data_IF_273915526776
#
_entry.id   IF_273915526776
#
_cell.length_a   1.000
_cell.length_b   1.000
_cell.length_c   1.000
_cell.angle_alpha   90.00
_cell.angle_beta   90.00
_cell.angle_gamma   90.00
#
_symmetry.space_group_name_H-M   'P 1'
#
loop_
_entity.id
_entity.type
_entity.pdbx_description
1 polymer ?
#
# COMPACT_ATOMS: atom_id res chain seq x y z
N UNK A 1 -1.00 29.24 32.28
CA UNK A 1 -0.16 28.41 31.68
C UNK A 1 -0.71 26.83 31.04
N UNK A 2 -1.38 27.17 29.95
CA UNK A 2 -2.24 26.17 29.48
C UNK A 2 -1.07 25.03 29.42
N UNK A 3 -0.87 23.88 29.50
CA UNK A 3 -0.33 22.48 29.44
C UNK A 3 -0.85 22.00 27.87
N UNK A 4 -0.26 22.17 26.80
CA UNK A 4 -0.47 21.79 25.82
C UNK A 4 -0.23 19.92 25.98
N UNK A 5 -0.98 19.46 25.60
CA UNK A 5 -1.07 17.89 25.84
C UNK A 5 -0.72 17.08 24.86
N UNK A 6 0.61 16.67 24.79
CA UNK A 6 1.21 16.07 23.43
C UNK A 6 0.45 15.09 22.92
N UNK A 7 0.17 15.00 22.18
CA UNK A 7 -0.72 14.12 21.28
C UNK A 7 0.49 13.02 20.33
N UNK A 8 0.56 11.93 21.10
CA UNK A 8 1.65 10.38 21.30
C UNK A 8 0.76 9.39 20.75
N UNK A 9 1.21 9.04 19.13
CA UNK A 9 0.82 7.96 18.63
C UNK A 9 2.05 6.81 18.96
N UNK A 10 1.60 5.98 19.94
CA UNK A 10 2.31 4.35 19.55
C UNK A 10 1.90 3.46 18.67
N UNK A 11 2.82 3.65 17.32
CA UNK A 11 2.30 2.81 16.06
C UNK A 11 2.27 1.24 16.70
N UNK A 12 3.29 1.00 17.17
CA UNK A 12 3.04 -0.14 17.76
C UNK A 12 2.25 -1.39 18.64
N UNK A 13 1.41 -0.29 19.11
CA UNK A 13 0.07 -1.07 19.97
C UNK A 13 -1.38 -0.11 18.59
N UNK A 14 -0.92 0.18 17.93
CA UNK A 14 -2.55 0.24 16.61
C UNK A 14 -2.07 -1.07 15.62
N UNK A 15 -2.95 -1.50 15.41
CA UNK A 15 -3.55 -2.51 14.18
C UNK A 15 -2.53 -2.21 12.80
N UNK A 16 -1.53 -3.05 12.34
CA UNK A 16 -1.17 -2.82 10.78
C UNK A 16 -1.83 -1.60 10.26
N UNK A 17 -2.89 -2.00 9.73
CA UNK A 17 -3.89 -1.66 8.98
C UNK A 17 -4.43 -0.27 9.41
N UNK A 18 -4.46 -0.13 10.66
CA UNK A 18 -4.76 1.53 11.20
C UNK A 18 -3.68 2.43 11.44
N UNK A 19 -2.58 2.10 11.71
CA UNK A 19 -1.42 3.02 11.67
C UNK A 19 -1.56 4.23 11.21
N UNK A 20 -1.33 4.35 9.62
CA UNK A 20 -1.35 5.28 8.88
C UNK A 20 -2.58 6.01 9.01
N UNK A 21 -3.83 5.26 8.89
CA UNK A 21 -5.22 6.27 8.55
C UNK A 21 -5.34 7.08 10.36
N UNK A 22 -5.05 6.12 11.40
CA UNK A 22 -5.18 6.69 12.94
C UNK A 22 -4.10 8.16 12.90
N UNK A 23 -2.67 7.77 12.25
CA UNK A 23 -1.52 9.31 12.28
C UNK A 23 -2.43 10.30 11.43
N UNK A 24 -3.28 10.25 10.24
CA UNK A 24 -3.34 11.20 9.41
C UNK A 24 -4.83 11.57 10.00
N UNK A 25 -6.34 11.03 10.52
CA UNK A 25 -6.92 11.24 10.88
C UNK A 25 -6.87 12.22 12.27
N UNK A 26 -5.58 12.03 13.10
CA UNK A 26 -4.98 12.58 13.93
C UNK A 26 -4.47 13.80 13.66
N UNK A 27 -3.66 14.13 12.71
CA UNK A 27 -2.97 14.91 11.96
C UNK A 27 -3.98 16.02 11.45
N UNK A 28 -5.26 15.54 10.76
CA UNK A 28 -6.45 16.40 10.46
C UNK A 28 -6.84 17.20 10.97
N UNK A 29 -7.10 16.45 12.62
CA UNK A 29 -8.26 16.88 13.54
C UNK A 29 -7.11 18.43 14.85
N UNK A 30 -5.67 18.36 14.31
CA UNK A 30 -4.73 19.17 14.61
C UNK A 30 -5.27 20.83 14.05
N UNK A 31 -5.63 22.08 15.13
CA UNK A 31 -5.28 22.90 14.75
C UNK A 31 -4.32 23.68 14.48
N UNK A 32 -3.67 24.25 13.63
CA UNK A 32 -2.69 25.22 13.43
C UNK A 32 -1.53 25.47 13.94
N UNK A 33 -0.26 25.05 14.32
CA UNK A 33 0.74 25.03 15.54
C UNK A 33 0.33 24.05 16.13
N UNK A 34 -0.53 23.12 16.38
CA UNK A 34 -0.39 21.99 16.86
C UNK A 34 -0.15 21.07 16.25
N UNK A 35 0.81 19.81 17.07
CA UNK A 35 1.71 18.76 17.16
C UNK A 35 0.78 17.45 17.44
N UNK A 36 1.55 16.15 16.45
CA UNK A 36 1.04 15.02 17.14
C UNK A 36 2.86 14.07 16.75
N UNK A 37 3.61 13.28 17.88
CA UNK A 37 4.54 12.56 18.15
C UNK A 37 3.81 10.97 17.67
N UNK A 38 4.70 10.65 16.66
CA UNK A 38 4.63 9.07 15.83
C UNK A 38 5.89 8.49 16.69
N UNK A 39 5.50 7.64 17.80
CA UNK A 39 6.23 6.45 18.34
C UNK A 39 6.63 5.17 17.53
N UNK A 40 7.40 5.10 17.19
CA UNK A 40 7.48 4.02 16.13
C UNK A 40 9.06 2.94 16.77
N UNK A 41 9.22 1.82 15.99
CA UNK A 41 10.16 0.96 16.33
C UNK A 41 10.96 1.02 15.23
N UNK A 42 10.65 1.57 13.95
CA UNK A 42 11.84 1.50 12.78
C UNK A 42 11.48 3.16 12.38
N UNK A 43 12.16 3.68 11.45
CA UNK A 43 11.69 4.83 10.97
C UNK A 43 10.87 4.83 10.15
N UNK A 44 9.57 6.22 10.47
CA UNK A 44 8.24 6.32 9.98
C UNK A 44 8.22 7.26 8.51
N UNK A 45 9.84 6.92 7.81
CA UNK A 45 9.81 7.69 6.33
C UNK A 45 8.31 7.38 5.57
N UNK A 46 8.50 6.28 5.63
CA UNK A 46 6.79 5.74 4.29
C UNK A 46 5.68 6.84 4.52
N UNK A 47 5.74 7.11 5.92
CA UNK A 47 4.14 7.97 6.38
C UNK A 47 4.37 9.57 6.13
N UNK A 48 6.10 9.94 6.46
CA UNK A 48 6.36 10.85 5.70
C UNK A 48 5.94 11.36 4.54
N UNK A 49 5.73 10.50 3.67
CA UNK A 49 5.74 10.60 1.98
C UNK A 49 4.60 10.42 1.71
N UNK A 50 3.80 9.55 2.24
CA UNK A 50 2.34 9.35 2.21
C UNK A 50 1.44 10.46 2.74
N UNK A 51 2.07 11.33 4.15
CA UNK A 51 1.53 12.68 4.52
C UNK A 51 1.60 13.63 3.42
N UNK A 52 3.23 14.27 3.18
CA UNK A 52 3.31 15.00 2.27
C UNK A 52 2.62 14.65 0.94
N UNK A 53 2.18 13.39 0.55
CA UNK A 53 1.64 13.24 -0.78
C UNK A 53 0.15 13.60 -0.69
N UNK A 54 -0.45 13.51 0.67
CA UNK A 54 -1.97 13.45 0.84
C UNK A 54 -2.65 14.94 1.31
N UNK A 55 -1.47 15.80 1.56
CA UNK A 55 -1.64 16.83 2.16
C UNK A 55 -0.72 18.21 2.01
N UNK A 56 -0.13 17.64 1.21
CA UNK A 56 1.03 18.57 0.99
C UNK A 56 1.89 18.70 1.98
N UNK A 57 2.80 20.11 1.47
CA UNK A 57 3.55 20.77 2.42
C UNK A 57 2.81 21.65 3.63
N UNK A 58 1.64 21.18 4.25
CA UNK A 58 1.30 21.71 5.41
C UNK A 58 1.60 21.31 6.72
N UNK A 59 2.71 20.55 6.89
CA UNK A 59 3.41 20.11 8.37
C UNK A 59 4.70 20.03 8.39
N UNK A 60 5.04 20.57 9.17
CA UNK A 60 6.56 20.19 9.43
C UNK A 60 7.17 18.70 10.15
N UNK A 61 8.12 17.80 9.50
CA UNK A 61 8.63 16.75 10.52
C UNK A 61 10.44 16.97 11.18
N UNK A 62 9.85 16.79 12.40
CA UNK A 62 11.10 16.72 12.96
C UNK A 62 11.60 15.41 13.77
N UNK A 63 12.82 14.82 13.63
CA UNK A 63 13.04 13.69 14.31
C UNK A 63 13.46 14.17 15.77
N UNK A 64 12.80 13.95 16.95
CA UNK A 64 12.78 13.80 18.33
C UNK A 64 13.84 12.61 19.05
N UNK A 65 13.82 11.41 17.87
CA UNK A 65 14.39 10.54 18.29
C UNK A 65 14.87 9.83 17.41
N UNK A 66 16.05 9.21 16.94
CA UNK A 66 16.68 8.74 15.59
C UNK A 66 17.46 7.20 15.74
N UNK A 67 16.25 5.96 16.15
CA UNK A 67 17.04 4.66 16.33
C UNK A 67 18.25 4.45 17.51
N UNK A 68 18.26 3.08 17.18
CA UNK A 68 18.39 1.94 16.21
C UNK A 68 17.31 1.29 17.11
N UNK A 69 16.58 1.78 18.37
CA UNK A 69 15.30 0.88 18.49
C UNK A 69 14.23 1.65 18.72
N UNK A 70 14.70 3.00 19.03
CA UNK A 70 12.73 3.62 18.51
C UNK A 70 13.14 5.03 17.86
N UNK A 71 11.65 5.59 17.11
CA UNK A 71 11.85 6.69 16.28
C UNK A 71 10.94 7.30 16.64
N UNK A 72 10.89 8.62 16.92
CA UNK A 72 10.24 9.56 17.74
C UNK A 72 9.75 10.64 16.78
N UNK A 73 9.08 10.79 15.92
CA UNK A 73 8.83 11.93 14.85
C UNK A 73 7.67 13.21 15.71
N UNK A 74 7.66 14.27 15.94
CA UNK A 74 6.93 15.35 16.21
C UNK A 74 6.34 15.97 14.54
N UNK A 75 5.24 15.59 14.75
CA UNK A 75 4.48 16.15 12.94
C UNK A 75 3.26 17.30 13.66
N UNK A 76 3.88 18.57 13.01
CA UNK A 76 3.24 19.98 13.25
C UNK A 76 2.14 19.96 12.12
N UNK A 77 1.51 20.64 11.99
CA UNK A 77 0.33 21.47 11.37
C UNK A 77 0.46 22.72 11.57
N UNK A 78 1.27 23.04 10.34
CA UNK A 78 1.40 23.99 9.58
C UNK A 78 0.16 25.24 9.23
N UNK A 79 0.18 26.64 9.30
CA UNK A 79 -0.92 27.53 8.84
C UNK A 79 -1.16 27.10 7.41
N UNK A 80 -2.07 26.81 6.60
CA UNK A 80 -2.46 27.01 5.46
C UNK A 80 -2.16 27.89 4.88
N UNK A 81 -1.29 27.91 3.73
CA UNK A 81 -0.78 29.86 3.66
C UNK A 81 -1.55 29.40 2.24
N UNK A 82 -2.92 30.36 1.48
CA UNK A 82 -2.50 30.42 0.23
C UNK A 82 -1.46 31.21 -0.75
N UNK A 83 -0.66 30.10 -0.94
CA UNK A 83 0.47 30.75 -1.48
C UNK A 83 -0.31 31.76 -2.41
N UNK A 84 -0.11 33.10 -2.39
CA UNK A 84 0.36 34.20 -2.75
C UNK A 84 1.74 34.61 -3.30
N UNK A 85 2.34 33.66 -4.15
CA UNK A 85 3.60 33.92 -3.83
C UNK A 85 4.02 35.11 -4.93
N UNK A 86 3.75 35.98 -3.32
CA UNK A 86 4.77 37.04 -3.74
C UNK A 86 5.88 36.86 -3.20
N UNK A 87 7.18 37.43 -4.04
CA UNK A 87 8.88 36.74 -3.67
C UNK A 87 9.41 35.32 -3.47
N UNK A 88 8.74 34.62 -4.08
CA UNK A 88 9.43 33.28 -4.55
C UNK A 88 10.66 33.78 -6.30
N UNK A 89 11.56 34.31 -6.02
CA UNK A 89 12.05 34.38 -7.55
C UNK A 89 11.87 33.16 -8.00
N UNK A 90 11.34 32.83 -9.46
CA UNK A 90 10.97 31.81 -10.45
C UNK A 90 12.49 31.40 -10.62
N UNK A 91 13.25 29.96 -10.74
CA UNK A 91 14.22 29.77 -10.87
C UNK A 91 14.49 29.86 -12.54
N UNK A 92 15.46 30.56 -12.85
CA UNK A 92 15.58 30.83 -13.88
C UNK A 92 16.87 29.68 -14.32
N UNK A 93 17.05 28.63 -15.43
CA UNK A 93 17.57 27.86 -16.24
C UNK A 93 18.00 28.76 -17.81
N UNK A 94 19.26 28.97 -17.24
CA UNK A 94 20.01 29.47 -18.87
C UNK A 94 20.56 27.80 -19.75
N UNK A 95 19.58 27.46 -20.15
CA UNK A 95 20.01 26.24 -21.11
C UNK A 95 20.86 26.10 -22.27
N UNK A 96 21.10 27.61 -22.92
CA UNK A 96 22.23 27.67 -23.04
C UNK A 96 23.94 27.22 -22.85
N UNK A 97 24.00 28.23 -22.10
CA UNK A 97 24.81 27.85 -20.74
C UNK A 97 25.19 26.31 -20.09
N UNK A 98 24.67 25.36 -20.45
CA UNK A 98 24.73 24.18 -20.18
C UNK A 98 24.84 22.96 -21.15
N UNK A 99 25.99 21.91 -20.23
CA UNK A 99 26.34 21.30 -21.83
C UNK A 99 25.54 20.56 -21.83
N UNK A 100 25.57 20.44 -23.43
CA UNK A 100 24.38 19.79 -24.10
C UNK A 100 23.45 18.45 -23.45
N UNK A 101 24.66 17.50 -23.02
CA UNK A 101 24.21 16.11 -22.29
C UNK A 101 23.48 16.36 -21.34
N UNK A 102 23.64 17.39 -20.77
CA UNK A 102 22.81 17.70 -19.12
C UNK A 102 21.79 18.41 -19.01
N UNK A 103 21.39 19.44 -20.18
CA UNK A 103 20.23 20.21 -20.57
C UNK A 103 19.08 19.42 -19.85
N UNK A 104 18.74 18.60 -20.29
CA UNK A 104 17.78 17.85 -20.26
C UNK A 104 17.35 17.34 -18.22
N UNK A 105 18.34 16.58 -18.11
CA UNK A 105 19.11 16.58 -16.66
C UNK A 105 18.43 17.47 -15.53
N UNK A 106 19.52 18.50 -16.11
CA UNK A 106 18.89 20.02 -15.11
C UNK A 106 17.27 20.12 -14.88
N UNK A 107 16.84 20.50 -15.87
CA UNK A 107 15.96 20.72 -16.11
C UNK A 107 14.64 20.26 -15.36
N UNK A 108 14.79 18.67 -15.38
CA UNK A 108 13.99 18.20 -15.17
C UNK A 108 14.13 17.69 -13.37
N UNK A 109 15.59 17.58 -12.83
CA UNK A 109 15.65 18.03 -11.48
C UNK A 109 15.32 19.05 -10.84
N UNK A 110 15.76 20.18 -11.77
CA UNK A 110 14.89 20.99 -10.81
C UNK A 110 13.50 21.17 -10.66
N UNK A 111 12.66 20.52 -11.80
CA UNK A 111 11.34 20.55 -11.79
C UNK A 111 11.13 19.41 -10.85
N UNK A 112 11.54 18.42 -10.70
CA UNK A 112 10.89 17.49 -9.44
C UNK A 112 11.48 17.82 -8.48
N UNK A 113 11.99 18.75 -7.79
CA UNK A 113 12.23 19.67 -6.15
C UNK A 113 11.38 20.92 -6.54
N UNK A 114 10.35 21.45 -7.34
CA UNK A 114 9.60 22.25 -7.15
C UNK A 114 8.40 21.94 -6.30
N UNK A 115 7.96 22.23 -5.49
CA UNK A 115 6.58 21.84 -4.55
C UNK A 115 5.55 22.55 -5.55
N UNK A 116 4.79 22.42 -4.89
CA UNK A 116 3.22 22.51 -5.93
C UNK A 116 2.93 24.12 -5.60
N UNK A 117 2.61 24.42 -7.30
CA UNK A 117 2.59 26.11 -7.09
C UNK A 117 3.86 26.84 -7.50
N UNK A 118 5.15 26.76 -7.13
CA UNK A 118 6.07 26.76 -7.48
C UNK A 118 6.93 26.42 -9.10
N UNK A 119 7.30 27.50 -9.47
CA UNK A 119 8.18 27.10 -10.94
C UNK A 119 9.25 27.61 -10.97
N UNK A 120 9.74 27.42 -12.64
CA UNK A 120 10.90 27.34 -13.11
C UNK A 120 10.61 28.14 -14.06
N UNK A 121 11.81 29.11 -14.51
CA UNK A 121 12.06 29.70 -16.50
C UNK A 121 12.75 28.65 -16.74
N UNK A 122 12.68 28.15 -18.15
CA UNK A 122 13.50 27.55 -19.45
C UNK A 122 13.31 28.67 -20.33
N UNK A 123 15.14 29.48 -19.95
CA UNK A 123 15.14 30.91 -20.83
C UNK A 123 16.28 29.68 -22.22
N UNK A 124 15.97 29.43 -23.18
CA UNK A 124 16.58 29.01 -24.18
C UNK A 124 16.91 29.93 -25.80
N UNK A 125 17.75 29.52 -26.35
CA UNK A 125 18.04 30.06 -27.63
C UNK A 125 16.95 29.72 -29.11
N UNK A 126 15.89 28.49 -28.73
CA UNK A 126 14.85 28.24 -29.43
C UNK A 126 13.94 27.75 -28.71
N UNK A 127 12.62 27.28 -29.10
CA UNK A 127 11.38 26.76 -28.59
C UNK A 127 11.96 25.50 -28.02
N UNK A 128 11.84 24.99 -27.13
CA UNK A 128 12.27 23.52 -26.01
C UNK A 128 10.92 23.10 -26.12
N UNK A 129 10.05 22.28 -27.46
CA UNK A 129 9.05 21.67 -27.36
C UNK A 129 10.16 20.27 -27.50
N UNK A 130 10.73 19.88 -27.65
CA UNK A 130 11.05 18.46 -26.90
C UNK A 130 11.29 18.47 -25.82
N UNK A 131 11.66 19.37 -24.94
CA UNK A 131 11.85 18.73 -23.08
C UNK A 131 10.16 18.92 -22.91
N UNK A 132 9.05 20.22 -23.38
CA UNK A 132 7.87 19.46 -22.81
C UNK A 132 6.94 18.13 -23.46
N UNK A 133 7.44 17.83 -24.65
CA UNK A 133 6.73 16.47 -25.03
C UNK A 133 7.66 15.22 -23.76
N UNK A 134 9.11 15.32 -23.57
CA UNK A 134 9.64 14.48 -22.61
C UNK A 134 9.39 14.83 -20.88
N UNK A 135 9.09 15.92 -20.54
CA UNK A 135 8.46 16.22 -19.23
C UNK A 135 6.72 15.41 -19.11
N UNK A 136 5.83 16.01 -19.94
CA UNK A 136 4.50 14.85 -20.26
C UNK A 136 4.88 13.62 -20.00
N UNK A 137 5.45 12.90 -21.23
CA UNK A 137 5.07 11.39 -21.07
C UNK A 137 6.14 11.29 -19.90
N UNK A 138 7.26 11.56 -18.77
CA UNK A 138 7.45 11.07 -17.80
C UNK A 138 6.81 11.80 -16.57
N UNK A 139 5.98 12.88 -16.64
CA UNK A 139 5.22 13.19 -15.45
C UNK A 139 4.18 13.50 -15.58
N UNK A 140 3.61 13.52 -16.99
CA UNK A 140 2.13 13.23 -16.80
C UNK A 140 1.45 15.01 -17.11
N UNK A 141 0.30 14.88 -17.03
CA UNK A 141 -0.52 16.76 -16.62
C UNK A 141 -0.42 17.30 -15.19
N UNK A 142 1.42 16.92 -14.60
CA UNK A 142 1.31 17.85 -13.48
C UNK A 142 1.73 19.18 -13.30
N UNK A 143 2.40 19.48 -14.92
CA UNK A 143 2.62 20.95 -15.04
C UNK A 143 2.35 21.69 -15.76
N UNK A 144 1.97 22.57 -15.97
CA UNK A 144 1.62 23.63 -16.82
C UNK A 144 3.08 24.31 -17.57
N UNK A 145 2.37 24.60 -18.76
CA UNK A 145 3.60 25.64 -19.90
C UNK A 145 3.11 26.85 -20.54
N UNK A 146 3.64 27.57 -20.14
CA UNK A 146 3.31 28.92 -19.96
C UNK A 146 4.66 29.90 -21.20
N UNK A 147 4.62 30.04 -22.10
CA UNK A 147 5.43 30.96 -22.82
C UNK A 147 5.37 32.46 -22.28
N UNK A 148 6.72 33.18 -21.63
CA UNK A 148 6.64 34.33 -21.39
C UNK A 148 7.46 34.60 -22.15
N UNK A 149 8.09 34.59 -23.42
CA UNK A 149 8.90 35.12 -24.35
C UNK A 149 8.42 33.95 -25.65
N UNK A 150 8.45 34.45 -27.08
CA UNK A 150 8.10 33.15 -28.01
C UNK A 150 9.27 33.61 -29.37
N UNK A 151 10.57 34.11 -28.90
CA UNK A 151 11.72 34.06 -30.44
C UNK A 151 11.20 35.70 -31.23
N UNK A 152 12.18 35.87 -32.03
CA UNK A 152 12.68 34.25 -32.79
C UNK A 152 14.51 34.28 -31.82
N UNK A 153 14.85 35.03 -31.30
CA UNK A 153 16.69 34.88 -30.71
C UNK A 153 15.69 34.54 -29.38
N UNK A 154 15.43 34.55 -28.56
CA UNK A 154 14.87 34.15 -27.21
C UNK A 154 13.84 33.50 -26.86
N UNK A 155 13.66 32.41 -26.20
CA UNK A 155 12.19 31.86 -25.50
C UNK A 155 12.24 31.62 -24.38
N UNK A 156 11.60 32.35 -23.40
CA UNK A 156 11.37 31.83 -22.14
C UNK A 156 10.11 31.35 -22.02
N UNK A 157 10.00 30.09 -20.98
CA UNK A 157 8.85 29.25 -20.67
C UNK A 157 9.09 29.14 -19.16
N UNK A 158 7.73 29.43 -18.57
CA UNK A 158 7.53 29.05 -17.30
C UNK A 158 6.95 27.87 -17.12
N UNK A 159 7.09 26.75 -16.21
CA UNK A 159 6.85 25.30 -16.29
C UNK A 159 6.52 25.70 -14.47
N UNK A 160 5.55 25.33 -14.22
CA UNK A 160 4.77 25.75 -13.10
C UNK A 160 4.33 24.00 -12.56
N UNK A 161 4.68 23.38 -11.27
CA UNK A 161 3.98 22.04 -10.76
C UNK A 161 2.89 22.48 -10.72
N UNK A 162 1.81 21.71 -11.31
CA UNK A 162 0.34 21.88 -10.82
C UNK A 162 -0.05 20.40 -10.55
N UNK A 163 -0.31 20.11 -9.61
CA UNK A 163 -0.34 18.95 -9.19
C UNK A 163 -2.38 19.32 -8.99
N UNK A 164 -3.31 18.88 -9.65
CA UNK A 164 -4.48 18.75 -9.66
C UNK A 164 -4.77 18.40 -8.31
N UNK A 165 -5.45 19.10 -7.70
CA UNK A 165 -6.27 19.27 -6.34
C UNK A 165 -7.57 18.22 -6.68
N UNK A 166 -7.55 16.88 -6.65
CA UNK A 166 -8.81 15.88 -6.42
C UNK A 166 -9.15 16.42 -5.32
N UNK A 167 -10.96 16.44 -5.49
CA UNK A 167 -11.67 16.58 -4.17
C UNK A 167 -11.81 15.23 -3.38
N UNK A 168 -11.99 15.55 -2.28
CA UNK A 168 -12.02 14.50 -1.59
C UNK A 168 -13.39 14.10 -1.63
N UNK A 169 -13.89 12.95 -1.78
CA UNK A 169 -15.22 12.67 -1.99
C UNK A 169 -14.66 11.44 -0.46
N UNK A 170 -15.81 11.69 0.65
CA UNK A 170 -15.55 11.03 1.63
C UNK A 170 -14.27 10.48 2.53
N UNK A 171 -13.23 10.71 2.56
CA UNK A 171 -12.21 10.60 3.45
C UNK A 171 -11.73 9.02 3.05
N UNK A 172 -11.59 8.90 1.10
CA UNK A 172 -11.21 7.53 0.34
C UNK A 172 -9.60 7.95 0.01
N UNK A 173 -8.60 6.94 0.55
CA UNK A 173 -7.37 7.40 -0.11
C UNK A 173 -7.60 7.51 -1.77
N UNK A 174 -6.94 8.55 -2.32
CA UNK A 174 -6.56 8.20 -3.73
C UNK A 174 -4.86 8.54 -3.67
N UNK A 175 -4.30 7.91 -4.92
CA UNK A 175 -3.30 7.97 -5.54
C UNK A 175 -3.35 8.60 -7.07
N UNK A 176 -2.60 9.88 -6.48
CA UNK A 176 -1.83 10.26 -7.86
C UNK A 176 -0.91 9.83 -8.62
N UNK A 177 -1.06 8.95 -9.45
CA UNK A 177 -0.25 8.34 -10.14
C UNK A 177 0.87 8.99 -10.95
N UNK A 178 0.69 10.29 -11.95
CA UNK A 178 1.56 10.74 -12.27
C UNK A 178 2.23 11.39 -11.53
N UNK A 179 2.18 11.92 -10.28
CA UNK A 179 3.12 12.20 -9.35
C UNK A 179 4.13 11.87 -8.51
N UNK A 180 3.72 10.33 -8.88
CA UNK A 180 4.60 9.49 -8.66
C UNK A 180 5.88 9.39 -9.04
N UNK A 181 7.13 9.26 -8.63
CA UNK A 181 8.31 8.93 -9.32
C UNK A 181 8.34 7.65 -10.37
N UNK A 182 8.42 7.35 -11.39
CA UNK A 182 8.57 6.21 -12.32
C UNK A 182 8.81 4.98 -11.85
N UNK A 183 9.88 5.09 -11.10
CA UNK A 183 10.05 3.55 -10.52
C UNK A 183 9.29 2.66 -9.14
N UNK A 184 8.64 4.13 -8.87
CA UNK A 184 8.01 3.53 -7.83
C UNK A 184 6.42 3.47 -7.69
N UNK A 185 5.74 3.90 -9.03
CA UNK A 185 4.59 4.14 -9.19
C UNK A 185 3.48 2.86 -8.78
N UNK A 186 4.01 1.45 -9.46
CA UNK A 186 4.04 -0.08 -9.41
C UNK A 186 3.78 0.03 -7.84
N UNK A 187 4.87 -0.04 -7.59
CA UNK A 187 4.97 -0.67 -5.88
C UNK A 187 4.24 -0.11 -4.98
N UNK A 188 3.98 1.42 -5.16
CA UNK A 188 2.79 2.10 -4.16
C UNK A 188 1.61 1.47 -4.76
N UNK A 189 0.84 1.34 -5.56
CA UNK A 189 -0.15 1.02 -5.67
C UNK A 189 -0.40 -0.58 -5.30
N UNK A 190 0.27 -1.53 -5.54
CA UNK A 190 0.46 -2.66 -5.32
C UNK A 190 0.66 -2.73 -3.59
N UNK A 191 1.04 -1.85 -2.63
CA UNK A 191 1.38 -1.77 -1.56
C UNK A 191 0.15 -1.37 -0.70
N UNK A 192 -0.52 -0.19 -1.42
CA UNK A 192 -1.85 0.01 -1.15
C UNK A 192 -2.89 -1.12 -1.22
N UNK A 193 -2.86 -1.57 -2.31
CA UNK A 193 -4.05 -2.97 -2.76
C UNK A 193 -3.20 -4.33 -1.92
N UNK A 194 -2.27 -4.46 -0.80
CA UNK A 194 -1.62 -5.22 -0.56
C UNK A 194 -2.24 -5.40 0.98
N UNK A 195 -2.41 -3.99 1.46
CA UNK A 195 -2.95 -3.75 2.97
C UNK A 195 -4.10 -3.46 3.00
N UNK A 196 -5.29 -3.12 2.15
CA UNK A 196 -7.11 -3.13 1.70
C UNK A 196 -7.41 -4.30 2.77
N UNK A 197 -8.46 -4.09 3.93
CA UNK A 197 -9.42 -4.73 3.57
C UNK A 197 -10.16 -5.60 2.69
N UNK A 198 -11.03 -6.37 2.84
CA UNK A 198 -12.11 -6.20 2.41
C UNK A 198 -13.28 -5.55 2.52
N UNK A 199 -13.50 -4.96 1.30
CA UNK A 199 -14.81 -3.76 1.08
C UNK A 199 -14.22 -2.36 1.25
N UNK A 200 -13.16 -2.71 1.34
CA UNK A 200 -12.35 -1.37 1.01
C UNK A 200 -11.96 -0.93 -0.23
N UNK A 201 -11.82 0.68 -0.72
CA UNK A 201 -11.56 1.13 -1.95
C UNK A 201 -10.73 2.21 -1.92
N UNK A 202 -10.12 2.54 -2.83
CA UNK A 202 -9.41 3.36 -3.33
C UNK A 202 -8.93 3.79 -4.56
N UNK A 203 -9.06 5.24 -4.80
CA UNK A 203 -8.87 5.70 -6.06
C UNK A 203 -7.61 5.62 -6.71
N UNK A 204 -7.81 5.42 -8.18
CA UNK A 204 -6.33 5.54 -9.13
C UNK A 204 -6.67 6.74 -9.66
N UNK A 205 -5.72 7.87 -9.35
CA UNK A 205 -5.80 9.05 -10.39
C UNK A 205 -5.03 8.68 -11.66
N UNK A 206 -4.77 9.13 -12.68
CA UNK A 206 -3.91 8.76 -14.00
C UNK A 206 -4.24 9.47 -15.30
N UNK A 207 -3.29 10.27 -15.58
CA UNK A 207 -3.51 11.10 -16.76
C UNK A 207 -3.57 10.04 -18.39
N UNK A 208 -3.80 8.98 -17.95
CA UNK A 208 -4.05 8.14 -19.17
C UNK A 208 -4.81 6.77 -18.82
N UNK A 209 -5.18 5.76 -19.62
CA UNK A 209 -6.33 4.76 -19.23
C UNK A 209 -5.13 3.69 -18.42
N UNK A 210 -5.37 3.57 -17.25
CA UNK A 210 -4.04 2.49 -16.50
C UNK A 210 -4.51 1.16 -16.89
N UNK A 211 -4.94 0.59 -17.98
CA UNK A 211 -5.25 -1.07 -17.99
C UNK A 211 -4.45 -1.88 -17.87
N UNK A 212 -2.57 -1.51 -17.95
CA UNK A 212 -1.97 -2.23 -17.89
C UNK A 212 -1.87 -2.95 -16.26
N UNK A 213 -1.77 -1.77 -15.89
CA UNK A 213 -2.39 -1.96 -14.15
C UNK A 213 -3.40 -2.74 -13.79
N UNK A 214 -4.78 -2.75 -14.34
CA UNK A 214 -5.70 -3.44 -14.36
C UNK A 214 -5.46 -4.69 -14.60
N UNK A 215 -4.32 -5.39 -15.39
CA UNK A 215 -4.22 -6.85 -16.19
C UNK A 215 -3.04 -7.56 -15.38
N UNK A 216 -1.90 -6.26 -14.86
CA UNK A 216 -0.92 -6.76 -14.15
C UNK A 216 -1.43 -7.23 -12.16
N UNK A 217 -2.86 -6.38 -11.89
CA UNK A 217 -3.44 -6.61 -10.83
C UNK A 217 -4.43 -8.23 -10.60
N UNK A 218 -4.78 -8.14 -11.88
CA UNK A 218 -5.78 -9.30 -11.82
C UNK A 218 -4.83 -10.53 -12.27
N UNK A 219 -3.44 -10.69 -13.01
CA UNK A 219 -2.95 -11.43 -13.11
C UNK A 219 -1.95 -11.86 -11.62
N UNK A 220 -2.00 -10.78 -10.63
CA UNK A 220 -0.93 -11.37 -9.60
C UNK A 220 -2.09 -11.99 -8.15
N UNK A 221 -3.78 -11.15 -8.25
CA UNK A 221 -4.32 -11.28 -7.17
C UNK A 221 -6.29 -12.12 -7.97
N UNK A 222 -5.86 -12.14 -9.14
CA UNK A 222 -7.24 -12.56 -9.77
C UNK A 222 -8.67 -11.76 -9.28
N UNK A 223 -9.41 -12.36 -9.40
CA UNK A 223 -11.18 -11.56 -9.05
C UNK A 223 -11.00 -10.97 -8.13
N UNK A 224 -10.12 -10.94 -7.08
CA UNK A 224 -10.48 -10.46 -5.50
C UNK A 224 -10.75 -8.94 -5.84
N UNK A 225 -10.96 -8.22 -6.56
CA UNK A 225 -11.19 -6.84 -6.92
C UNK A 225 -12.24 -6.13 -7.56
N UNK A 226 -12.82 -4.99 -7.58
CA UNK A 226 -13.69 -4.69 -8.18
C UNK A 226 -12.55 -3.41 -9.10
N UNK A 227 -13.13 -2.86 -10.38
CA UNK A 227 -12.00 -1.96 -11.01
C UNK A 227 -13.28 -0.74 -11.51
N UNK A 228 -13.65 -0.09 -11.26
CA UNK A 228 -14.90 0.60 -11.45
C UNK A 228 -14.33 2.42 -12.16
N UNK A 229 -14.45 2.43 -13.11
CA UNK A 229 -14.05 4.02 -14.07
C UNK A 229 -15.52 4.78 -13.23
N UNK A 230 -14.95 5.88 -12.30
CA UNK A 230 -15.66 7.30 -11.70
C UNK A 230 -15.36 8.22 -13.27
N UNK A 231 -13.91 8.11 -13.53
CA UNK A 231 -14.12 8.95 -14.88
C UNK A 231 -13.08 8.51 -16.00
N UNK A 232 -13.42 8.57 -17.26
CA UNK A 232 -12.26 7.56 -18.25
C UNK A 232 -12.35 9.02 -19.41
N UNK A 233 -11.74 9.42 -19.17
CA UNK A 233 -10.80 10.85 -20.05
C UNK A 233 -11.66 11.98 -20.12
N UNK A 234 -11.37 12.63 -21.47
CA UNK A 234 -10.46 12.52 -22.43
C UNK A 234 -9.11 13.22 -21.77
N UNK A 235 -8.88 13.44 -20.61
CA UNK A 235 -7.62 14.13 -19.80
C UNK A 235 -7.15 13.53 -18.51
N UNK A 236 -8.02 12.86 -18.06
CA UNK A 236 -8.01 12.38 -16.44
C UNK A 236 -9.03 10.75 -16.37
N UNK A 237 -8.36 10.08 -15.81
CA UNK A 237 -8.66 8.56 -15.35
C UNK A 237 -8.58 8.41 -14.37
N UNK A 238 -10.01 7.96 -13.20
CA UNK A 238 -10.33 8.10 -11.89
C UNK A 238 -10.76 6.91 -12.15
N UNK A 239 -10.03 5.51 -11.53
CA UNK A 239 -10.26 4.19 -11.07
C UNK A 239 -10.80 4.24 -9.82
N UNK A 240 -11.38 3.43 -9.32
CA UNK A 240 -12.03 3.39 -8.04
C UNK A 240 -11.67 1.97 -8.01
N UNK A 241 -11.14 0.96 -6.91
CA UNK A 241 -10.35 -0.09 -7.03
C UNK A 241 -11.40 -0.21 -5.53
N UNK A 242 -11.93 -1.52 -5.70
CA UNK A 242 -12.92 -1.76 -4.16
C UNK A 242 -12.30 -3.14 -4.34
N UNK A 243 -11.77 -3.63 -2.74
CA UNK A 243 -11.22 -4.72 -2.35
C UNK A 243 -12.75 -5.65 -2.48
N UNK A 244 -12.67 -6.74 -3.13
CA UNK A 244 -13.86 -7.43 -3.40
C UNK A 244 -14.16 -8.45 -1.11
N UNK A 245 -15.11 -8.76 -0.74
CA UNK A 245 -15.37 -9.23 0.43
C UNK A 245 -15.13 -10.83 -0.32
N UNK A 246 -14.76 -11.52 -0.07
CA UNK A 246 -14.41 -12.85 -0.07
C UNK A 246 -15.83 -13.78 -0.24
N UNK A 247 -15.90 -14.32 -1.36
CA UNK A 247 -17.85 -14.76 -0.96
C UNK A 247 -17.48 -16.27 0.30
N UNK A 248 -18.26 -16.08 0.98
CA UNK A 248 -19.09 -17.38 2.07
C UNK A 248 -18.76 -18.48 1.05
N UNK A 249 -17.26 -19.41 1.12
CA UNK A 249 -16.93 -20.31 0.58
C UNK A 249 -15.92 -19.96 0.02
N UNK A 250 -14.96 -19.75 -0.57
CA UNK A 250 -13.79 -19.20 -1.16
C UNK A 250 -12.57 -18.60 -0.13
N UNK A 251 -11.95 -20.34 0.56
CA UNK A 251 -10.99 -20.35 1.58
C UNK A 251 -10.00 -19.31 1.19
N UNK A 252 -10.60 -18.09 2.79
CA UNK A 252 -10.34 -17.51 3.28
C UNK A 252 -8.41 -18.71 3.41
N UNK A 253 -7.53 -18.41 3.48
CA UNK A 253 -6.26 -18.62 4.11
C UNK A 253 -6.13 -18.58 5.29
N UNK A 254 -6.72 -18.70 6.80
CA UNK A 254 -6.62 -18.48 7.64
C UNK A 254 -4.67 -18.47 7.89
N UNK A 255 -4.13 -17.68 8.42
CA UNK A 255 -2.51 -17.53 8.40
C UNK A 255 -2.26 -17.65 9.78
N UNK A 256 -1.46 -18.61 10.45
CA UNK A 256 -0.65 -18.81 11.46
C UNK A 256 0.88 -18.53 11.83
N UNK A 257 1.25 -17.35 11.97
CA UNK A 257 2.59 -16.63 12.24
C UNK A 257 3.19 -17.31 13.26
N UNK A 258 4.01 -17.86 13.62
CA UNK A 258 4.60 -18.45 14.18
C UNK A 258 5.80 -17.65 15.05
N UNK A 259 6.78 -16.86 13.68
CA UNK A 259 7.75 -16.11 14.56
C UNK A 259 7.16 -15.25 15.38
N UNK A 260 5.93 -14.65 15.40
CA UNK A 260 5.06 -13.45 16.22
C UNK A 260 4.89 -14.29 17.64
N UNK A 261 5.09 -15.67 17.69
CA UNK A 261 4.88 -16.54 18.92
C UNK A 261 5.50 -17.12 19.65
N UNK A 262 5.65 -16.84 21.37
CA UNK A 262 6.60 -17.23 21.83
C UNK A 262 6.81 -18.63 22.04
N UNK A 263 7.96 -19.47 21.93
CA UNK A 263 8.34 -20.70 21.42
C UNK A 263 7.34 -21.50 22.67
N UNK A 264 7.48 -20.81 23.84
CA UNK A 264 6.51 -21.69 24.62
C UNK A 264 5.26 -22.26 24.73
N UNK A 265 4.36 -21.27 23.28
CA UNK A 265 2.96 -21.49 23.59
C UNK A 265 2.73 -21.72 21.93
N UNK A 266 3.89 -22.15 20.87
CA UNK A 266 4.05 -22.33 19.67
C UNK A 266 2.65 -23.85 19.34
N UNK A 267 2.98 -24.81 20.50
CA UNK A 267 3.01 -26.31 19.60
C UNK A 267 0.38 -25.60 20.49
N UNK A 268 0.46 -24.98 21.64
CA UNK A 268 -0.66 -24.57 22.13
C UNK A 268 -1.13 -24.07 21.17
N UNK A 269 -1.07 -22.74 20.52
CA UNK A 269 -1.71 -21.91 19.05
C UNK A 269 -1.86 -23.09 18.36
N UNK A 270 -0.99 -23.82 17.97
CA UNK A 270 -1.25 -24.59 16.58
C UNK A 270 -2.52 -25.28 16.95
N UNK A 271 -2.54 -26.26 18.06
CA UNK A 271 -3.53 -26.72 18.40
C UNK A 271 -5.23 -25.85 18.65
N UNK A 272 -5.19 -25.11 19.17
CA UNK A 272 -6.24 -24.21 19.72
C UNK A 272 -7.07 -23.67 17.80
N UNK A 273 -5.78 -23.47 17.03
CA UNK A 273 -6.00 -23.03 15.35
C UNK A 273 -6.71 -23.91 14.81
N UNK A 274 -6.46 -25.97 14.99
CA UNK A 274 -6.77 -26.96 14.47
C UNK A 274 -8.04 -26.87 15.40
N UNK A 275 -8.44 -26.58 16.45
CA UNK A 275 -9.65 -26.71 17.59
C UNK A 275 -10.60 -25.91 16.85
N UNK A 276 -10.72 -24.80 16.48
CA UNK A 276 -11.27 -23.95 15.62
C UNK A 276 -11.82 -23.76 14.45
N UNK A 277 -11.38 -24.67 13.87
CA UNK A 277 -11.26 -25.31 12.30
C UNK A 277 -12.65 -26.16 12.31
N UNK A 278 -14.02 -25.63 11.35
CA UNK A 278 -14.84 -26.80 10.77
C UNK A 278 -14.18 -27.67 9.94
N UNK A 279 -15.08 -29.04 9.82
CA UNK A 279 -14.56 -29.85 8.49
C UNK A 279 -14.66 -29.37 7.78
N UNK A 280 -13.62 -30.00 7.03
CA UNK A 280 -13.14 -29.23 5.06
C UNK A 280 -12.44 -27.88 5.10
N UNK A 281 -12.58 -26.71 6.49
CA UNK A 281 -11.29 -25.81 6.46
C UNK A 281 -10.16 -26.32 6.96
N UNK A 282 -9.13 -24.93 6.68
CA UNK A 282 -7.67 -25.11 6.59
C UNK A 282 -7.54 -23.65 6.88
N UNK A 283 -6.12 -23.98 7.30
CA UNK A 283 -4.84 -22.78 7.59
C UNK A 283 -3.74 -23.30 7.06
N UNK A 284 -2.80 -21.99 6.62
CA UNK A 284 -1.49 -22.04 6.61
C UNK A 284 -0.83 -21.94 7.75
N UNK A 285 0.28 -22.55 8.40
CA UNK A 285 1.48 -22.11 8.93
C UNK A 285 2.39 -21.66 8.61
N UNK A 286 2.96 -20.32 9.10
CA UNK A 286 3.76 -19.64 8.53
C UNK A 286 5.31 -19.33 9.19
N UNK A 287 5.86 -19.79 8.96
CA UNK A 287 7.66 -20.01 10.19
C UNK A 287 8.41 -19.66 9.59
N UNK A 288 9.82 -19.10 9.87
CA UNK A 288 11.44 -18.83 9.69
C UNK A 288 12.22 -20.01 9.69
N UNK A 289 11.32 -21.27 10.16
CA UNK A 289 12.38 -22.10 10.24
C UNK A 289 11.37 -23.67 10.22
N UNK A 290 11.86 -24.84 9.85
CA UNK A 290 11.54 -25.50 9.27
C UNK A 290 10.90 -26.51 11.03
N UNK A 291 9.29 -26.64 11.69
CA UNK A 291 8.83 -27.11 12.31
C UNK A 291 8.41 -28.59 12.13
N UNK A 292 9.17 -29.27 12.18
CA UNK A 292 8.85 -30.91 12.13
C UNK A 292 8.26 -31.54 13.03
N UNK A 293 7.88 -31.12 14.36
CA UNK A 293 7.33 -31.49 15.48
C UNK A 293 5.65 -31.08 14.94
N UNK A 294 5.02 -30.46 14.38
CA UNK A 294 3.87 -29.96 14.08
C UNK A 294 3.16 -31.46 13.53
N UNK A 295 3.82 -31.85 12.71
CA UNK A 295 3.19 -33.05 12.28
C UNK A 295 2.67 -34.31 13.29
N UNK A 296 4.05 -34.72 14.00
CA UNK A 296 3.96 -35.36 15.31
C UNK A 296 2.65 -35.17 16.44
N UNK A 297 2.69 -33.87 16.86
CA UNK A 297 1.97 -33.08 17.23
C UNK A 297 0.35 -33.12 17.51
N UNK A 298 -0.28 -32.97 15.79
CA UNK A 298 -1.44 -33.48 15.28
C UNK A 298 -1.49 -34.31 14.98
N UNK A 299 -0.65 -35.68 14.65
CA UNK A 299 -1.02 -37.63 14.95
C UNK A 299 -1.09 -37.98 16.16
N UNK A 300 0.00 -37.33 17.16
CA UNK A 300 -0.90 -37.76 18.24
C UNK A 300 -2.17 -37.07 18.64
N UNK A 301 -2.32 -35.91 18.57
CA UNK A 301 -3.38 -35.53 19.10
C UNK A 301 -5.04 -35.67 18.09
N UNK A 302 -4.84 -35.52 17.28
CA UNK A 302 -5.59 -36.12 16.25
C UNK A 302 -5.74 -37.08 15.22
N UNK A 303 -5.04 -38.03 15.50
CA UNK A 303 -4.68 -39.17 14.80
C UNK A 303 -4.91 -38.56 12.94
N UNK A 304 -5.69 -39.21 11.66
CA UNK A 304 -5.87 -39.25 11.15
C UNK A 304 -7.09 -38.21 10.00
N UNK A 305 -7.23 -37.25 11.23
CA UNK A 305 -8.28 -35.95 10.90
C UNK A 305 -8.17 -34.76 10.34
N UNK A 306 -6.88 -35.13 9.73
CA UNK A 306 -5.97 -34.05 8.99
C UNK A 306 -5.30 -34.18 7.55
N UNK A 307 -5.42 -33.13 7.19
CA UNK A 307 -3.68 -33.41 6.04
C UNK A 307 -2.64 -32.47 6.62
N UNK A 308 -1.89 -32.50 6.07
CA UNK A 308 -0.76 -31.66 5.94
C UNK A 308 0.38 -31.35 4.51
N UNK A 309 0.05 -30.40 4.22
CA UNK A 309 0.88 -30.02 2.94
C UNK A 309 1.78 -28.93 2.84
N UNK A 310 2.88 -29.17 2.19
CA UNK A 310 3.88 -27.95 1.97
C UNK A 310 3.54 -27.30 0.91
N UNK A 311 3.27 -25.81 1.00
CA UNK A 311 2.92 -24.85 -0.01
C UNK A 311 4.50 -24.21 0.17
N UNK A 312 5.38 -24.23 0.49
CA UNK A 312 6.67 -23.46 0.36
C UNK A 312 7.44 -24.07 1.25
N UNK A 313 8.70 -24.15 0.74
CA UNK A 313 10.24 -24.92 1.23
C UNK A 313 10.97 -24.31 0.78
N UNK A 314 11.40 -22.95 1.64
CA UNK A 314 12.78 -22.15 1.74
C UNK A 314 13.57 -21.94 2.29
N UNK A 315 14.95 -21.76 2.39
CA UNK A 315 15.59 -21.25 3.79
C UNK A 315 15.51 -20.16 4.51
N UNK A 316 14.57 -19.55 4.54
CA UNK A 316 14.15 -18.20 4.59
C UNK A 316 12.47 -18.47 5.96
N UNK A 317 11.59 -19.37 5.12
CA UNK A 317 10.50 -19.58 4.97
C UNK A 317 9.67 -20.95 4.76
N UNK A 318 8.65 -21.12 6.01
CA UNK A 318 8.39 -22.52 5.30
C UNK A 318 6.27 -22.13 5.47
N UNK A 319 6.11 -22.25 4.59
CA UNK A 319 4.08 -22.63 4.72
C UNK A 319 3.90 -23.83 4.64
N UNK A 320 2.63 -24.42 5.16
CA UNK A 320 2.39 -25.39 5.54
C UNK A 320 0.79 -25.52 5.68
N UNK A 321 0.23 -26.09 4.46
CA UNK A 321 -1.39 -25.97 5.10
C UNK A 321 -1.47 -27.14 5.54
N UNK A 322 -2.51 -26.88 6.70
CA UNK A 322 -3.06 -28.32 7.49
C UNK A 322 -4.57 -27.80 7.67
N UNK A 323 -5.00 -29.20 6.87
CA UNK A 323 -6.68 -29.12 6.82
C UNK A 323 -7.32 -29.95 7.59
N UNK A 324 -8.68 -29.79 8.11
CA UNK A 324 -9.17 -30.36 9.40
C UNK A 324 -10.04 -31.33 8.04
N UNK A 325 -10.03 -32.63 8.16
CA UNK A 325 -10.76 -33.45 7.03
C UNK A 325 -12.39 -33.37 6.88
N UNK A 326 -12.68 -33.26 6.01
CA UNK A 326 -14.58 -32.83 5.93
C UNK A 326 -15.13 -34.55 6.66
N UNK A 327 -16.41 -34.32 6.90
CA UNK A 327 -17.06 -35.89 7.42
C UNK A 327 -17.09 -37.02 5.89
N UNK A 328 -17.29 -36.45 4.94
CA UNK A 328 -17.04 -37.80 3.76
C UNK A 328 -15.64 -37.79 3.62
N UNK A 329 -14.30 -37.38 4.21
CA UNK A 329 -12.95 -38.12 4.08
C UNK A 329 -12.69 -38.81 5.30
N UNK A 330 -14.03 -38.96 6.41
CA UNK A 330 -13.48 -39.01 7.42
C UNK A 330 -14.26 -40.53 7.34
N UNK A 331 -15.31 -40.66 6.90
CA UNK A 331 -16.62 -42.28 6.50
C UNK A 331 -15.56 -42.95 5.85
N UNK A 332 -15.37 -44.10 6.29
CA UNK A 332 -14.53 -45.41 5.39
C UNK A 332 -15.93 -45.64 4.24
N UNK A 333 -15.17 -45.82 3.24
CA UNK A 333 -15.46 -46.15 1.84
C UNK A 333 -16.93 -47.51 1.87
N UNK A 334 -18.09 -47.85 1.80
CA UNK A 334 -19.06 -48.67 1.82
C UNK A 334 -18.33 -50.28 1.08
N UNK A 335 -18.09 -50.54 2.26
CA UNK A 335 -17.79 -52.02 1.57
C UNK A 335 -18.80 -52.44 1.33
N UNK A 336 -18.68 -53.28 0.35
CA UNK A 336 -19.68 -54.03 -0.81
C UNK A 336 -18.89 -55.87 -0.21
N UNK A 337 -20.30 -56.13 0.37
CA UNK A 337 -20.01 -57.65 0.69
C UNK A 337 -19.96 -58.75 -0.66
N UNK A 338 -19.60 -59.51 -1.03
CA UNK A 338 -19.27 -60.38 -1.79
C UNK A 338 -20.49 -60.55 -2.83
N UNK A 339 -22.14 -60.08 -2.52
CA UNK A 339 -22.71 -59.82 -3.13
C UNK A 339 -23.41 -58.57 -3.92
N UNK A 340 -22.67 -57.38 -3.34
CA UNK A 340 -22.63 -56.59 -3.56
C UNK A 340 -23.52 -55.02 -2.95
N UNK A 341 -24.13 -55.51 -1.66
CA UNK A 341 -24.80 -55.10 -1.11
C UNK A 341 -24.19 -53.95 -0.22
N UNK A 342 -24.69 -52.43 -0.16
CA UNK A 342 -24.23 -51.89 0.53
C UNK A 342 -24.26 -51.53 2.06
N UNK A 343 -23.23 -52.97 2.79
CA UNK A 343 -23.74 -52.50 4.17
C UNK A 343 -23.20 -51.17 4.96
N UNK A 344 -24.19 -50.58 5.52
CA UNK A 344 -24.19 -49.41 6.32
C UNK A 344 -23.98 -49.61 7.63
N UNK A 345 -22.77 -49.84 8.17
CA UNK A 345 -22.71 -50.31 9.79
C UNK A 345 -22.56 -48.99 10.85
N UNK A 346 -24.04 -48.73 11.45
CA UNK A 346 -24.27 -47.86 11.97
C UNK A 346 -23.89 -47.67 13.87
N UNK A 347 -22.35 -47.14 14.21
CA UNK A 347 -22.39 -47.55 15.28
C UNK A 347 -23.54 -47.27 16.04
N UNK A 348 -24.05 -48.21 17.11
CA UNK A 348 -24.66 -47.95 18.58
C UNK A 348 -24.44 -47.32 19.68
N UNK A 349 -24.70 -45.84 19.15
CA UNK A 349 -25.07 -45.25 20.21
C UNK A 349 -25.71 -45.03 21.60
N UNK A 350 -25.07 -46.42 22.76
CA UNK A 350 -26.25 -46.99 23.32
C UNK A 350 -26.24 -46.11 24.54
N UNK A 351 -27.33 -45.49 25.37
CA UNK A 351 -27.75 -44.13 25.98
C UNK A 351 -27.03 -43.54 26.79
#
# INVERSE_FOLDING_TARGET
MDTIEEIIINVQEIEPRLRHLTIFQTFDRLKIGESLIIHNNHDPRPVYFQLMHIRGEVFSWEYLQEGPQWWDVKVTKNADVPVKSEDSKDVVIDVPSIEPRLKHATIFQTFNNLKQGESLIIHNNHDPKPVFYQLMDLRGNIFSWEYLKQGPDWWDIKVTRVVPMIPMEEGRLIINVPALEPSVKHATIFHVFENMNPNESFIIHNDHDPKPLFYQLQTKHGDTFTWDYIQQGPHWYDIMVTIKVPAAGENQKIILDLPTIDASRKDESIIKMFDDLEPGESFVLHNNEDYPQTYQLLKERYGNMFTMEYLRKGPQWWDILIAKKSIEQLTPAPSKNEKGDIVIDVPSLEP
#
